data_IF_881074081442
#
_entry.id   IF_881074081442
#
_cell.length_a   1.000
_cell.length_b   1.000
_cell.length_c   1.000
_cell.angle_alpha   90.00
_cell.angle_beta   90.00
_cell.angle_gamma   90.00
#
_symmetry.space_group_name_H-M   'P 1'
#
loop_
_entity.id
_entity.type
_entity.pdbx_description
1 polymer ?
#
# COMPACT_ATOMS: atom_id res chain seq x y z
N UNK A 1 -13.65 -13.49 4.43
CA UNK A 1 -14.02 -14.75 3.60
C UNK A 1 -14.40 -15.57 5.12
N UNK A 2 -13.67 -16.26 5.77
CA UNK A 2 -13.86 -17.28 6.50
C UNK A 2 -14.70 -16.68 7.49
N UNK A 3 -14.82 -15.47 8.23
CA UNK A 3 -15.28 -14.71 8.82
C UNK A 3 -17.06 -15.16 8.80
N UNK A 4 -17.16 -14.66 7.60
CA UNK A 4 -18.86 -14.52 7.36
C UNK A 4 -19.38 -16.08 7.33
N UNK A 5 -18.27 -16.86 6.95
CA UNK A 5 -18.89 -18.28 7.37
C UNK A 5 -19.15 -18.40 8.88
N UNK A 6 -18.03 -18.75 9.50
CA UNK A 6 -18.13 -18.91 11.00
C UNK A 6 -18.89 -18.03 11.82
N UNK A 7 -18.69 -17.00 11.67
CA UNK A 7 -19.74 -15.87 12.18
C UNK A 7 -21.28 -15.68 12.06
N UNK A 8 -21.83 -16.57 11.07
CA UNK A 8 -22.80 -16.61 10.06
C UNK A 8 -23.40 -15.20 9.56
N UNK A 9 -22.56 -14.02 9.57
CA UNK A 9 -22.74 -12.55 9.30
C UNK A 9 -23.29 -12.76 7.88
N UNK A 10 -24.00 -11.83 7.51
CA UNK A 10 -25.48 -11.21 6.32
C UNK A 10 -26.27 -10.53 6.65
N UNK A 11 -27.01 -9.67 5.81
CA UNK A 11 -27.74 -9.06 6.08
C UNK A 11 -29.32 -9.17 6.58
N UNK A 12 -29.42 -10.88 6.82
CA UNK A 12 -31.00 -11.23 6.92
C UNK A 12 -30.26 -11.84 8.75
N UNK A 13 -28.54 -11.99 8.88
CA UNK A 13 -29.09 -12.43 10.10
C UNK A 13 -28.11 -11.96 11.36
N UNK A 14 -27.38 -10.52 10.60
CA UNK A 14 -26.94 -9.53 12.01
C UNK A 14 -28.16 -8.92 12.25
N UNK A 15 -27.87 -8.25 13.77
CA UNK A 15 -29.24 -7.67 14.24
C UNK A 15 -30.23 -8.24 14.19
N UNK A 16 -30.62 -9.55 13.93
CA UNK A 16 -31.90 -10.41 14.02
C UNK A 16 -32.58 -10.25 14.52
N UNK A 17 -34.07 -10.04 14.69
CA UNK A 17 -35.35 -10.09 15.59
C UNK A 17 -35.55 -10.55 16.91
N UNK A 18 -35.27 -12.16 16.58
CA UNK A 18 -34.59 -13.08 17.34
C UNK A 18 -34.33 -12.53 18.74
N UNK A 19 -34.97 -12.93 20.04
CA UNK A 19 -34.85 -12.30 21.73
C UNK A 19 -33.33 -13.09 21.90
N UNK A 20 -33.49 -14.38 21.79
CA UNK A 20 -32.21 -15.38 21.85
C UNK A 20 -31.41 -15.49 21.59
N UNK A 21 -31.03 -14.62 20.15
CA UNK A 21 -29.74 -14.18 19.68
C UNK A 21 -29.34 -13.11 19.92
N UNK A 22 -29.90 -12.22 21.24
CA UNK A 22 -28.96 -11.12 21.37
C UNK A 22 -27.91 -11.08 22.50
N UNK A 23 -27.42 -12.66 22.56
CA UNK A 23 -26.47 -12.91 23.86
C UNK A 23 -25.52 -13.09 22.64
N UNK A 24 -25.75 -13.36 21.25
CA UNK A 24 -24.71 -13.73 20.26
C UNK A 24 -24.11 -12.39 19.95
N UNK A 25 -23.56 -11.83 20.43
CA UNK A 25 -22.74 -10.55 20.58
C UNK A 25 -21.45 -10.56 19.52
N UNK A 26 -21.22 -9.90 18.98
CA UNK A 26 -19.95 -9.69 17.51
C UNK A 26 -18.73 -9.13 18.53
N UNK A 27 -17.78 -9.56 18.99
CA UNK A 27 -16.76 -8.95 19.67
C UNK A 27 -16.24 -7.52 19.24
N UNK A 28 -16.14 -6.74 20.23
CA UNK A 28 -15.69 -5.17 20.50
C UNK A 28 -17.18 -4.21 19.77
N UNK A 29 -18.17 -4.94 19.16
CA UNK A 29 -19.80 -4.17 18.60
C UNK A 29 -20.91 -4.52 19.94
N UNK A 30 -21.76 -3.45 19.60
CA UNK A 30 -23.02 -4.01 20.09
C UNK A 30 -24.00 -4.99 18.90
N UNK A 31 -23.54 -5.30 18.01
CA UNK A 31 -24.35 -6.20 16.88
C UNK A 31 -24.08 -8.09 17.72
N UNK A 32 -25.56 -8.43 17.47
CA UNK A 32 -25.31 -9.63 17.50
C UNK A 32 -25.86 -10.25 15.77
N UNK A 33 -25.68 -11.68 16.30
CA UNK A 33 -25.51 -12.77 15.03
C UNK A 33 -26.95 -13.67 15.17
N UNK A 34 -27.61 -14.01 14.10
CA UNK A 34 -28.68 -14.75 14.81
C UNK A 34 -28.04 -16.45 14.57
N UNK A 35 -28.89 -17.12 15.38
CA UNK A 35 -28.15 -18.24 15.94
C UNK A 35 -29.52 -19.61 14.89
N UNK A 36 -30.29 -18.47 14.61
CA UNK A 36 -31.69 -19.41 13.70
C UNK A 36 -31.02 -20.01 12.45
N UNK A 37 -31.09 -18.45 11.75
CA UNK A 37 -31.26 -18.80 10.51
C UNK A 37 -29.85 -18.31 10.07
N UNK A 38 -28.87 -19.28 8.21
CA UNK A 38 -28.16 -18.88 7.84
C UNK A 38 -28.26 -17.88 6.46
N UNK A 39 -27.16 -16.97 7.30
CA UNK A 39 -26.86 -16.31 6.36
C UNK A 39 -26.83 -16.37 4.58
N UNK A 40 -27.51 -15.99 3.65
CA UNK A 40 -26.52 -16.02 2.65
C UNK A 40 -25.70 -15.80 1.86
N UNK A 41 -25.26 -15.15 2.36
CA UNK A 41 -24.20 -14.10 1.96
C UNK A 41 -22.81 -15.25 3.03
N UNK A 42 -23.23 -15.88 4.07
CA UNK A 42 -22.19 -16.54 4.69
C UNK A 42 -21.86 -17.83 4.29
N UNK A 43 -23.14 -18.64 3.36
CA UNK A 43 -22.97 -19.38 2.83
C UNK A 43 -22.27 -19.66 1.44
N UNK A 44 -22.56 -18.26 0.01
CA UNK A 44 -22.04 -18.42 -0.55
C UNK A 44 -21.08 -18.34 -0.65
N UNK A 45 -20.34 -17.17 0.10
CA UNK A 45 -18.71 -16.36 0.36
C UNK A 45 -18.04 -17.65 1.08
N UNK A 46 -18.62 -18.72 1.92
CA UNK A 46 -18.24 -19.66 2.46
C UNK A 46 -17.63 -20.70 1.07
N UNK A 47 -18.78 -21.21 0.41
CA UNK A 47 -18.36 -22.19 -0.82
C UNK A 47 -17.46 -21.73 -1.44
N UNK A 48 -17.50 -20.03 -2.26
CA UNK A 48 -16.57 -19.99 -2.86
C UNK A 48 -14.96 -19.73 -2.66
N UNK A 49 -15.17 -19.52 -0.69
CA UNK A 49 -13.33 -20.07 -0.47
C UNK A 49 -13.50 -20.96 -0.50
N UNK A 50 -14.29 -22.46 0.03
CA UNK A 50 -13.90 -23.64 0.18
C UNK A 50 -13.49 -24.54 -1.00
N UNK A 51 -14.47 -23.79 -2.36
CA UNK A 51 -13.68 -24.54 -3.24
C UNK A 51 -12.67 -23.97 -4.05
N UNK A 52 -12.35 -22.30 -3.75
CA UNK A 52 -10.92 -22.15 -3.89
C UNK A 52 -9.79 -22.66 -3.65
N UNK A 53 -10.07 -22.72 -1.58
CA UNK A 53 -9.01 -23.40 -1.09
C UNK A 53 -8.57 -25.20 -1.48
N UNK A 54 -9.72 -25.58 -1.56
CA UNK A 54 -9.85 -27.06 -1.87
C UNK A 54 -9.36 -27.51 -2.80
N UNK A 55 -9.82 -27.00 -3.54
CA UNK A 55 -9.87 -27.49 -5.49
C UNK A 55 -9.62 -26.63 -6.10
N UNK A 56 -9.29 -25.42 -6.68
CA UNK A 56 -8.60 -24.52 -7.57
C UNK A 56 -7.14 -24.42 -7.05
N UNK A 57 -7.00 -23.96 -5.72
CA UNK A 57 -5.76 -23.72 -5.43
C UNK A 57 -4.90 -25.32 -5.44
N UNK A 58 -5.55 -26.56 -5.53
CA UNK A 58 -4.49 -27.62 -5.72
C UNK A 58 -4.43 -27.62 -7.41
N UNK A 59 -5.21 -27.45 -8.19
CA UNK A 59 -5.37 -27.75 -9.37
C UNK A 59 -4.72 -26.70 -10.31
N UNK A 60 -4.16 -25.39 -9.96
CA UNK A 60 -3.96 -24.27 -10.33
C UNK A 60 -2.37 -24.67 -10.69
N UNK A 61 -1.78 -25.90 -10.29
CA UNK A 61 -0.47 -26.65 -10.35
C UNK A 61 -1.05 -27.52 -11.78
N UNK A 62 -1.02 -26.69 -13.00
CA UNK A 62 -1.09 -28.11 -14.24
C UNK A 62 -1.70 -27.60 -15.58
N UNK A 63 -3.04 -26.60 -15.20
CA UNK A 63 -3.55 -25.91 -15.90
C UNK A 63 -3.88 -24.28 -15.76
N UNK A 64 -3.12 -23.92 -17.20
CA UNK A 64 -3.37 -21.95 -17.06
C UNK A 64 -4.44 -21.07 -16.98
N UNK A 65 -5.84 -22.26 -16.85
CA UNK A 65 -7.37 -21.97 -16.48
C UNK A 65 -7.55 -21.95 -15.44
N UNK A 66 -7.48 -23.02 -15.07
CA UNK A 66 -7.63 -23.47 -13.29
C UNK A 66 -6.86 -21.96 -12.41
N UNK A 67 -5.55 -21.44 -12.94
CA UNK A 67 -5.04 -20.59 -12.56
C UNK A 67 -6.14 -19.57 -12.44
N UNK A 68 -6.45 -18.79 -13.62
CA UNK A 68 -7.32 -17.74 -13.82
C UNK A 68 -8.71 -17.91 -12.81
N UNK A 69 -9.45 -19.00 -12.94
CA UNK A 69 -10.40 -19.50 -11.61
C UNK A 69 -10.10 -19.15 -10.40
N UNK A 70 -9.10 -19.64 -10.04
CA UNK A 70 -8.36 -19.65 -8.56
C UNK A 70 -8.48 -17.78 -8.60
N UNK A 71 -7.64 -17.30 -9.16
CA UNK A 71 -7.33 -15.16 -9.29
C UNK A 71 -8.94 -15.00 -9.36
N UNK A 72 -9.52 -15.37 -10.16
CA UNK A 72 -10.94 -14.88 -10.69
C UNK A 72 -11.89 -14.96 -8.82
N UNK A 73 -12.07 -16.30 -8.30
CA UNK A 73 -12.78 -16.53 -7.01
C UNK A 73 -11.95 -15.54 -6.35
N UNK A 74 -10.69 -15.29 -6.15
CA UNK A 74 -9.89 -14.45 -5.11
C UNK A 74 -9.93 -13.18 -4.86
N UNK A 75 -10.52 -12.40 -6.47
CA UNK A 75 -10.54 -10.96 -6.64
C UNK A 75 -12.27 -10.98 -5.82
N UNK A 76 -13.11 -12.28 -6.41
CA UNK A 76 -14.41 -11.98 -5.64
C UNK A 76 -14.63 -11.80 -4.08
N UNK A 77 -13.56 -12.62 -3.41
CA UNK A 77 -13.81 -13.04 -2.07
C UNK A 77 -13.33 -12.02 -1.06
N UNK A 78 -11.87 -11.33 -1.94
CA UNK A 78 -11.42 -9.80 -2.10
C UNK A 78 -12.14 -8.77 -1.59
N UNK A 79 -13.20 -8.82 -2.70
CA UNK A 79 -14.26 -7.79 -2.74
C UNK A 79 -15.61 -7.51 -2.06
N UNK A 80 -16.13 -8.95 -1.29
CA UNK A 80 -16.98 -9.16 -0.62
C UNK A 80 -16.99 -8.77 0.30
N UNK A 81 -15.51 -8.12 1.19
CA UNK A 81 -15.70 -7.43 2.96
C UNK A 81 -16.58 -6.10 2.23
N UNK A 82 -15.85 -5.30 1.17
CA UNK A 82 -15.73 -4.19 1.27
C UNK A 82 -17.21 -3.47 0.51
N UNK A 83 -17.93 -4.70 -0.36
CA UNK A 83 -19.24 -4.10 -0.85
C UNK A 83 -20.27 -3.95 0.19
N UNK A 84 -20.24 -4.43 1.37
CA UNK A 84 -21.19 -3.79 2.63
C UNK A 84 -21.38 -2.63 3.05
N UNK A 85 -20.22 -2.37 3.03
CA UNK A 85 -20.02 -0.27 3.44
C UNK A 85 -20.15 0.85 2.60
N UNK A 86 -20.38 0.31 0.80
CA UNK A 86 -21.15 0.82 -0.20
C UNK A 86 -22.00 0.87 -0.50
N UNK A 87 -22.81 2.57 0.06
CA UNK A 87 -23.88 2.77 -0.27
C UNK A 87 -24.74 2.21 -1.87
N UNK A 88 -23.63 2.33 -2.73
CA UNK A 88 -24.36 2.07 -3.56
C UNK A 88 -24.90 0.83 -4.00
N UNK A 89 -24.22 -0.33 -2.94
CA UNK A 89 -24.31 -1.83 -3.36
C UNK A 89 -26.42 -1.62 -2.91
N UNK A 90 -26.68 -3.07 -3.21
CA UNK A 90 -28.45 -3.01 -3.27
C UNK A 90 -28.47 -3.60 -1.90
N UNK A 91 -27.17 -4.76 -1.31
CA UNK A 91 -27.23 -5.34 0.06
C UNK A 91 -26.50 -4.19 0.50
N UNK A 92 -26.48 -2.88 0.48
CA UNK A 92 -25.39 -2.41 2.06
C UNK A 92 -26.10 -2.57 3.27
N UNK A 93 -24.70 -2.43 3.76
CA UNK A 93 -25.35 -3.53 5.48
C UNK A 93 -24.46 -2.69 6.31
N UNK A 94 -24.17 -1.42 6.80
CA UNK A 94 -22.85 -1.19 7.89
C UNK A 94 -22.33 -2.14 8.85
N UNK A 95 -23.58 -2.68 9.55
CA UNK A 95 -23.71 -3.70 11.17
C UNK A 95 -22.69 -4.89 10.38
N UNK A 96 -22.98 -5.17 9.22
CA UNK A 96 -22.11 -6.40 9.06
C UNK A 96 -20.48 -6.28 8.41
N UNK A 97 -20.21 -4.70 8.10
CA UNK A 97 -19.21 -4.46 7.48
C UNK A 97 -18.01 -3.86 9.05
N UNK A 98 -18.81 -3.36 9.53
CA UNK A 98 -17.97 -2.83 11.00
C UNK A 98 -17.87 -4.26 11.82
N UNK A 99 -18.91 -5.71 11.82
CA UNK A 99 -18.52 -6.82 12.60
C UNK A 99 -17.69 -7.57 12.18
N UNK A 100 -17.26 -7.42 10.80
CA UNK A 100 -16.19 -8.33 10.48
C UNK A 100 -15.36 -7.49 10.26
N UNK A 101 -14.77 -6.22 10.42
CA UNK A 101 -13.62 -5.71 10.66
C UNK A 101 -13.39 -5.94 12.24
N UNK A 102 -14.71 -6.08 12.93
CA UNK A 102 -14.17 -6.21 14.87
C UNK A 102 -14.31 -7.48 14.77
N UNK A 103 -14.34 -8.77 14.62
CA UNK A 103 -14.09 -9.94 14.09
C UNK A 103 -12.49 -10.19 13.80
N UNK A 104 -12.22 -9.41 12.78
CA UNK A 104 -10.84 -9.34 12.10
C UNK A 104 -9.58 -8.88 12.98
N UNK A 105 -10.02 -8.28 13.69
CA UNK A 105 -9.06 -7.52 14.57
C UNK A 105 -9.14 -8.17 15.84
N UNK A 106 -10.27 -8.28 16.95
CA UNK A 106 -10.30 -9.31 17.54
C UNK A 106 -9.21 -11.39 17.17
N UNK A 107 -9.63 -11.40 16.60
CA UNK A 107 -8.59 -12.58 15.51
C UNK A 107 -7.10 -12.67 15.66
N UNK A 108 -7.17 -11.28 15.14
CA UNK A 108 -5.42 -10.76 15.02
C UNK A 108 -4.57 -10.50 16.63
N UNK A 109 -5.77 -9.89 17.14
CA UNK A 109 -5.57 -10.06 18.68
C UNK A 109 -5.10 -11.21 19.36
N UNK A 110 -6.07 -12.05 19.38
CA UNK A 110 -5.81 -13.34 19.68
C UNK A 110 -4.88 -14.09 19.43
N UNK A 111 -4.47 -13.68 18.13
CA UNK A 111 -3.28 -14.91 17.24
C UNK A 111 -1.95 -14.38 18.01
N UNK A 112 -1.92 -12.92 18.29
CA UNK A 112 -0.69 -12.33 18.85
C UNK A 112 -0.66 -12.91 20.04
N UNK A 113 -1.54 -12.82 20.95
CA UNK A 113 -1.25 -13.21 22.37
C UNK A 113 -1.55 -14.59 22.55
N UNK A 114 -1.95 -15.50 21.75
CA UNK A 114 -1.18 -16.48 21.53
C UNK A 114 0.21 -17.02 20.95
N UNK A 115 0.74 -15.96 20.19
CA UNK A 115 1.86 -16.10 19.97
C UNK A 115 3.40 -15.97 20.96
N UNK A 116 3.14 -14.92 21.83
CA UNK A 116 3.13 -14.75 22.85
C UNK A 116 3.48 -15.31 23.73
N UNK A 117 2.08 -16.66 23.94
CA UNK A 117 2.34 -17.27 25.53
C UNK A 117 2.68 -18.36 24.89
N UNK A 118 3.36 -18.44 23.40
CA UNK A 118 4.19 -20.32 22.99
C UNK A 118 5.41 -19.30 23.07
N UNK A 119 6.33 -17.93 23.60
CA UNK A 119 7.38 -17.34 23.65
C UNK A 119 7.99 -16.97 22.41
N UNK A 120 7.40 -16.68 21.36
CA UNK A 120 7.07 -16.18 19.83
C UNK A 120 7.12 -14.32 20.26
N UNK A 121 8.14 -13.75 19.63
CA UNK A 121 8.32 -12.55 19.59
C UNK A 121 7.67 -11.79 18.54
N UNK A 122 6.34 -10.94 18.73
CA UNK A 122 5.95 -10.56 17.80
C UNK A 122 6.31 -9.06 17.15
N UNK A 123 6.90 -9.41 16.08
CA UNK A 123 7.14 -7.68 15.64
C UNK A 123 6.21 -6.75 15.00
N UNK A 124 5.36 -7.19 14.23
CA UNK A 124 4.37 -6.19 13.79
C UNK A 124 2.99 -6.88 13.36
N UNK A 125 2.04 -6.55 13.78
CA UNK A 125 0.64 -6.93 13.34
C UNK A 125 -0.14 -6.10 12.21
N UNK A 126 -0.94 -6.27 11.51
CA UNK A 126 -1.86 -5.59 10.21
C UNK A 126 -3.36 -6.34 10.43
N UNK A 127 -4.40 -5.70 9.37
CA UNK A 127 -5.51 -6.22 9.44
C UNK A 127 -5.59 -7.78 9.03
N UNK A 128 -4.58 -8.14 8.42
CA UNK A 128 -4.81 -9.90 8.02
C UNK A 128 -3.44 -10.52 8.74
N UNK A 129 -2.28 -10.44 8.80
CA UNK A 129 -1.34 -10.84 8.84
C UNK A 129 -0.33 -10.64 10.02
N UNK A 130 0.39 -11.01 10.61
CA UNK A 130 1.00 -10.68 12.02
C UNK A 130 2.75 -11.43 11.44
N UNK A 131 3.51 -10.66 12.47
CA UNK A 131 5.22 -10.81 11.89
C UNK A 131 5.50 -11.65 13.10
N UNK A 132 6.40 -12.59 12.94
CA UNK A 132 6.74 -13.31 13.73
C UNK A 132 8.08 -13.39 13.71
N UNK A 133 9.02 -13.22 14.68
CA UNK A 133 10.43 -13.15 14.94
C UNK A 133 11.00 -14.63 15.48
N UNK A 134 11.61 -15.37 14.02
CA UNK A 134 12.18 -16.29 14.01
C UNK A 134 11.55 -17.63 14.79
N UNK A 135 9.96 -17.75 14.90
CA UNK A 135 9.88 -18.71 15.58
C UNK A 135 9.92 -20.24 14.76
N UNK A 136 10.02 -21.32 15.63
CA UNK A 136 9.84 -22.69 15.57
C UNK A 136 9.24 -23.24 14.51
N UNK A 137 9.59 -24.33 13.67
CA UNK A 137 8.50 -24.86 13.10
C UNK A 137 7.07 -25.63 13.98
N UNK A 138 7.63 -25.79 15.19
CA UNK A 138 6.72 -26.50 16.53
C UNK A 138 5.92 -25.49 16.61
N UNK A 139 6.79 -23.73 16.72
CA UNK A 139 5.59 -23.36 17.57
C UNK A 139 4.67 -22.56 16.56
N UNK A 140 5.10 -22.65 15.35
CA UNK A 140 4.30 -21.86 13.75
C UNK A 140 2.77 -23.11 13.93
N UNK A 141 3.34 -24.49 13.91
CA UNK A 141 2.02 -25.72 14.11
C UNK A 141 1.32 -25.53 15.24
N UNK A 142 1.95 -25.25 16.10
CA UNK A 142 0.32 -24.95 17.49
C UNK A 142 0.41 -23.74 17.41
N UNK A 143 0.69 -22.89 17.08
CA UNK A 143 0.07 -21.26 16.38
C UNK A 143 -1.19 -21.80 15.53
N UNK A 144 -0.88 -22.69 14.68
CA UNK A 144 -2.13 -22.45 13.08
C UNK A 144 -3.03 -23.57 14.61
N UNK A 145 -2.53 -24.72 14.65
CA UNK A 145 -3.32 -25.94 15.08
C UNK A 145 -4.46 -25.29 16.26
N UNK A 146 -4.02 -24.50 16.81
CA UNK A 146 -5.10 -23.05 17.89
C UNK A 146 -5.70 -22.51 17.29
N UNK A 147 -5.74 -22.03 16.26
CA UNK A 147 -6.04 -21.17 15.12
C UNK A 147 -7.48 -21.66 14.86
N UNK A 148 -6.88 -23.27 14.18
CA UNK A 148 -8.02 -23.80 13.31
C UNK A 148 -9.04 -24.25 14.38
N UNK A 149 -8.36 -24.42 15.69
CA UNK A 149 -9.39 -25.45 16.95
C UNK A 149 -10.23 -23.89 17.70
N UNK A 150 -9.95 -22.79 17.85
CA UNK A 150 -10.17 -21.56 18.86
C UNK A 150 -10.95 -20.59 17.46
N UNK A 151 -10.14 -20.18 16.63
CA UNK A 151 -10.94 -19.43 15.72
C UNK A 151 -11.79 -20.00 14.62
N UNK A 152 -11.64 -21.15 13.81
CA UNK A 152 -11.80 -21.73 12.71
C UNK A 152 -11.19 -20.78 11.32
N UNK A 153 -10.09 -20.32 11.53
CA UNK A 153 -9.25 -19.91 10.76
C UNK A 153 -7.88 -20.74 10.77
N UNK A 154 -7.75 -20.72 9.39
CA UNK A 154 -6.34 -21.48 8.45
C UNK A 154 -5.19 -20.30 8.68
N UNK A 155 -4.70 -20.51 9.27
CA UNK A 155 -3.53 -20.40 9.29
C UNK A 155 -1.98 -20.14 8.25
N UNK A 156 -1.84 -19.86 7.89
CA UNK A 156 -0.37 -20.31 6.59
C UNK A 156 0.47 -19.38 6.78
N UNK A 157 1.56 -19.40 6.61
CA UNK A 157 3.52 -18.94 6.09
C UNK A 157 2.90 -18.31 4.86
N UNK A 158 2.63 -17.09 4.51
CA UNK A 158 2.79 -16.41 3.75
C UNK A 158 4.21 -15.94 2.98
N UNK A 159 5.11 -15.45 3.43
CA UNK A 159 6.29 -15.26 3.40
C UNK A 159 7.53 -15.28 4.67
N UNK A 160 8.84 -15.77 4.24
CA UNK A 160 9.97 -15.55 4.75
C UNK A 160 10.77 -14.65 4.52
N UNK A 161 11.32 -14.06 5.80
CA UNK A 161 12.57 -12.80 5.33
C UNK A 161 13.17 -13.25 6.25
N UNK A 162 14.71 -12.92 5.89
CA UNK A 162 15.89 -12.70 6.67
C UNK A 162 15.61 -11.27 7.62
N UNK A 163 15.17 -10.58 7.33
CA UNK A 163 15.08 -8.93 7.63
C UNK A 163 13.84 -8.48 7.46
N UNK A 164 13.60 -7.31 8.37
CA UNK A 164 12.33 -6.35 8.24
C UNK A 164 12.47 -5.37 9.01
N UNK A 165 12.62 -3.74 7.70
CA UNK A 165 12.43 -2.54 7.97
C UNK A 165 11.24 -2.20 8.22
N UNK A 166 10.54 -2.23 9.47
CA UNK A 166 9.48 -1.76 9.90
C UNK A 166 9.20 -0.24 10.34
N UNK A 167 8.83 0.99 9.30
CA UNK A 167 8.53 1.99 9.61
C UNK A 167 6.99 2.05 10.43
N UNK A 168 7.27 2.80 11.63
CA UNK A 168 5.87 3.67 13.01
C UNK A 168 4.76 3.65 11.92
N UNK A 169 4.71 3.48 10.55
CA UNK A 169 3.81 4.03 9.21
C UNK A 169 2.93 2.41 9.36
N UNK A 170 1.43 2.57 9.41
CA UNK A 170 0.60 1.30 9.26
C UNK A 170 1.05 1.29 7.52
N UNK A 171 0.87 -0.08 7.59
CA UNK A 171 1.33 -0.81 5.98
C UNK A 171 2.45 -0.34 5.03
N UNK A 172 3.08 0.14 5.85
CA UNK A 172 4.54 0.70 5.45
C UNK A 172 6.00 -0.41 5.98
N UNK A 173 6.32 -1.29 5.02
CA UNK A 173 7.46 -1.93 5.31
C UNK A 173 8.24 -2.07 4.33
N UNK A 174 9.50 -2.72 4.34
CA UNK A 174 10.28 -3.59 3.51
C UNK A 174 10.57 -4.46 3.94
N UNK A 175 10.35 -5.83 3.57
CA UNK A 175 10.87 -7.40 4.08
C UNK A 175 12.22 -7.67 3.23
N UNK A 176 13.21 -8.01 3.26
CA UNK A 176 14.24 -8.74 2.55
C UNK A 176 14.38 -10.03 2.27
N UNK A 177 13.83 -11.21 1.41
CA UNK A 177 13.91 -12.05 1.71
C UNK A 177 15.24 -13.45 1.64
N UNK A 178 15.38 -14.12 2.07
CA UNK A 178 16.90 -14.86 1.88
C UNK A 178 17.73 -14.82 0.98
N UNK A 179 16.83 -14.89 -0.61
CA UNK A 179 17.54 -14.48 -2.05
C UNK A 179 17.95 -13.00 -1.97
N UNK A 180 17.33 -12.19 -1.04
CA UNK A 180 17.85 -11.13 -1.34
C UNK A 180 17.01 -10.24 -2.33
N UNK A 181 15.49 -10.28 -2.56
CA UNK A 181 14.27 -9.94 -2.71
C UNK A 181 13.64 -9.04 -1.73
N UNK A 182 13.84 -7.66 -2.22
CA UNK A 182 13.02 -6.72 -1.45
C UNK A 182 11.49 -6.38 -1.69
N UNK A 183 11.34 -6.45 -0.91
CA UNK A 183 9.42 -6.64 -1.02
C UNK A 183 9.04 -5.25 -0.40
N UNK A 184 9.10 -4.12 -0.91
CA UNK A 184 8.24 -2.82 -0.54
C UNK A 184 7.21 -3.18 -0.46
N UNK A 185 6.28 -2.29 0.75
CA UNK A 185 4.87 -2.23 0.49
C UNK A 185 4.67 -0.77 1.11
N UNK A 186 3.87 -0.15 0.70
CA UNK A 186 3.02 0.89 1.33
C UNK A 186 3.98 2.02 0.55
N UNK A 187 4.85 2.38 0.10
CA UNK A 187 6.34 3.17 0.07
C UNK A 187 6.00 4.06 -1.57
N UNK A 188 5.89 5.19 -0.90
CA UNK A 188 6.02 6.09 -1.91
C UNK A 188 6.69 5.90 -3.68
N UNK A 189 8.22 5.34 -3.08
CA UNK A 189 9.24 4.93 -4.40
C UNK A 189 9.11 3.90 -5.15
N UNK A 190 7.87 3.15 -5.02
CA UNK A 190 7.29 2.32 -5.64
C UNK A 190 6.71 2.81 -7.31
N UNK A 191 5.45 3.99 -7.02
CA UNK A 191 5.18 4.89 -7.43
C UNK A 191 5.54 4.98 -8.72
N UNK A 192 4.88 4.67 -9.81
CA UNK A 192 4.77 4.61 -11.50
C UNK A 192 5.31 6.44 -11.79
N UNK A 193 4.69 7.13 -10.71
CA UNK A 193 4.72 8.83 -11.24
C UNK A 193 5.87 9.00 -10.14
N UNK A 194 6.87 8.41 -9.62
CA UNK A 194 7.74 9.66 -9.37
C UNK A 194 8.79 9.88 -9.96
N UNK A 195 9.78 11.15 -10.10
CA UNK A 195 10.70 11.47 -11.01
C UNK A 195 12.12 10.66 -10.77
N UNK A 196 12.78 10.04 -12.26
CA UNK A 196 13.83 9.51 -12.19
C UNK A 196 14.63 9.77 -11.43
N UNK A 197 15.34 10.52 -11.43
CA UNK A 197 16.45 10.79 -10.24
C UNK A 197 16.32 10.35 -9.05
N UNK A 198 14.89 10.53 -8.22
CA UNK A 198 14.63 9.84 -7.22
C UNK A 198 14.25 8.85 -6.99
N UNK A 199 13.58 7.92 -8.37
CA UNK A 199 13.45 6.73 -8.25
C UNK A 199 14.74 5.80 -8.39
N UNK A 200 16.06 6.21 -9.05
CA UNK A 200 17.54 5.64 -9.17
C UNK A 200 17.91 5.13 -8.02
N UNK A 201 17.71 6.32 -6.92
CA UNK A 201 17.93 6.50 -5.44
C UNK A 201 17.23 5.38 -4.77
N UNK A 202 16.41 5.70 -4.91
CA UNK A 202 15.55 4.81 -4.24
C UNK A 202 15.90 2.94 -4.40
N UNK A 203 16.23 2.93 -5.97
CA UNK A 203 16.09 1.30 -6.73
C UNK A 203 17.84 0.93 -5.96
N UNK A 204 18.61 2.03 -6.06
CA UNK A 204 20.08 1.71 -5.50
C UNK A 204 20.45 1.35 -3.85
N UNK A 205 18.74 2.25 -3.44
CA UNK A 205 18.97 2.32 -2.00
C UNK A 205 18.65 0.53 -1.58
N UNK A 206 17.18 -0.21 -2.37
CA UNK A 206 16.94 -1.17 -2.62
C UNK A 206 17.96 -2.08 -2.32
N UNK A 207 19.13 -1.88 -3.52
CA UNK A 207 20.22 -2.57 -4.23
C UNK A 207 21.20 -3.62 -2.20
N UNK A 208 21.35 -2.50 -1.75
CA UNK A 208 22.25 -2.07 -0.42
C UNK A 208 21.10 -3.03 0.80
N UNK A 209 19.77 -3.00 1.04
CA UNK A 209 19.32 -3.80 1.20
C UNK A 209 19.23 -5.28 1.17
N UNK A 210 18.99 -5.10 -0.11
CA UNK A 210 19.15 -6.95 -0.63
C UNK A 210 20.35 -7.43 -0.41
N UNK A 211 21.59 -7.04 -0.43
CA UNK A 211 23.21 -7.28 -0.37
C UNK A 211 23.59 -7.74 1.38
N UNK A 212 22.68 -6.61 2.36
CA UNK A 212 23.29 -6.93 3.38
C UNK A 212 22.62 -8.09 4.02
N UNK A 213 23.71 -8.75 4.43
CA UNK A 213 23.22 -10.21 5.48
C UNK A 213 23.22 -10.01 6.74
N UNK A 214 24.14 -9.37 7.31
CA UNK A 214 24.25 -9.36 8.89
C UNK A 214 23.74 -8.15 9.48
N UNK A 215 23.67 -8.19 10.74
CA UNK A 215 23.26 -6.96 11.63
C UNK A 215 23.84 -5.44 11.92
N UNK A 216 25.47 -6.16 11.52
CA UNK A 216 26.39 -4.49 11.35
C UNK A 216 26.13 -3.95 10.04
N UNK A 217 26.43 -5.06 8.81
CA UNK A 217 25.83 -4.48 7.43
C UNK A 217 24.45 -3.70 7.33
N UNK A 218 23.73 -4.06 8.35
CA UNK A 218 22.36 -3.35 8.28
C UNK A 218 22.37 -2.07 8.93
N UNK A 219 23.16 -2.24 9.86
CA UNK A 219 23.55 -0.73 10.21
C UNK A 219 24.56 -0.12 9.69
N UNK A 220 25.89 -0.67 9.24
CA UNK A 220 26.29 0.09 7.74
C UNK A 220 25.75 1.24 6.79
N UNK A 221 24.19 0.42 6.74
CA UNK A 221 23.48 0.70 5.79
C UNK A 221 22.85 2.39 5.98
N UNK A 222 22.76 2.66 7.02
CA UNK A 222 22.76 4.04 8.03
C UNK A 222 23.64 5.05 7.22
N UNK A 223 24.88 4.95 6.80
CA UNK A 223 25.65 5.55 6.60
C UNK A 223 25.58 5.51 4.61
N UNK A 224 25.47 4.62 4.02
CA UNK A 224 25.09 4.61 2.76
C UNK A 224 24.13 5.36 2.16
N UNK A 225 23.02 5.18 3.02
CA UNK A 225 21.65 5.75 2.71
C UNK A 225 21.87 7.11 2.85
N UNK A 226 22.64 7.85 3.64
CA UNK A 226 22.44 9.19 3.93
C UNK A 226 23.47 9.73 2.58
N UNK A 227 24.82 8.93 2.50
CA UNK A 227 25.22 9.61 1.74
C UNK A 227 24.14 9.51 -0.35
N UNK A 228 23.57 8.69 -0.72
CA UNK A 228 22.77 8.52 -1.66
C UNK A 228 21.76 9.83 -1.57
N UNK A 229 21.20 9.73 -0.22
CA UNK A 229 20.00 11.08 -0.40
C UNK A 229 20.92 12.11 -0.52
N UNK A 230 22.41 12.59 0.73
CA UNK A 230 22.85 13.66 0.55
C UNK A 230 23.16 13.74 -0.48
N UNK A 231 23.92 12.93 -1.64
CA UNK A 231 24.00 13.02 -3.31
C UNK A 231 23.09 13.53 -3.71
N UNK A 232 21.72 12.94 -3.91
CA UNK A 232 20.70 13.41 -4.99
C UNK A 232 19.99 14.36 -4.15
N UNK A 233 20.13 15.10 -3.33
CA UNK A 233 19.38 16.52 -2.67
C UNK A 233 20.80 17.72 -3.13
N UNK A 234 22.00 17.30 -2.94
CA UNK A 234 23.10 18.13 -3.74
C UNK A 234 22.56 18.09 -4.92
N UNK A 235 22.81 17.38 -5.81
CA UNK A 235 22.55 17.04 -7.49
C UNK A 235 21.18 18.09 -7.56
N UNK A 236 19.96 17.63 -6.91
CA UNK A 236 18.75 18.51 -7.26
C UNK A 236 19.08 20.21 -7.04
N UNK A 237 19.78 20.56 -5.79
CA UNK A 237 20.11 21.57 -5.61
C UNK A 237 20.80 22.70 -6.53
N UNK A 238 21.85 21.89 -6.78
CA UNK A 238 22.94 22.52 -7.90
C UNK A 238 22.33 22.29 -9.12
N UNK A 239 21.16 21.99 -9.86
CA UNK A 239 20.41 21.84 -10.89
C UNK A 239 21.47 20.55 -11.88
N UNK A 240 22.05 20.37 -11.11
CA UNK A 240 22.68 19.28 -11.55
C UNK A 240 22.10 17.87 -12.16
N UNK A 241 21.05 18.13 -13.28
CA UNK A 241 20.13 16.96 -13.55
C UNK A 241 19.77 17.49 -15.21
N UNK A 242 19.41 16.29 -15.72
CA UNK A 242 18.66 16.86 -16.61
C UNK A 242 17.06 16.62 -16.96
N UNK A 243 16.38 16.88 -17.86
CA UNK A 243 15.04 17.75 -17.39
C UNK A 243 14.30 16.13 -17.78
N UNK A 244 14.50 15.18 -18.42
CA UNK A 244 14.16 14.17 -18.09
C UNK A 244 14.33 13.38 -16.98
N UNK A 245 15.39 13.27 -16.37
CA UNK A 245 15.36 13.00 -15.14
C UNK A 245 13.91 13.27 -13.88
N UNK A 246 13.63 14.62 -14.01
CA UNK A 246 12.77 15.24 -13.25
C UNK A 246 11.37 14.71 -13.66
N UNK A 247 11.23 14.62 -14.43
CA UNK A 247 9.95 14.40 -15.82
C UNK A 247 8.90 13.49 -14.80
N UNK A 248 7.24 14.06 -14.57
CA UNK A 248 6.64 12.98 -14.00
C UNK A 248 5.92 12.45 -15.77
N UNK A 249 5.79 11.08 -15.71
CA UNK A 249 4.66 9.96 -16.69
C UNK A 249 3.49 10.07 -16.35
N UNK A 250 2.26 10.67 -17.03
CA UNK A 250 0.98 10.21 -16.70
C UNK A 250 0.39 9.84 -17.79
N UNK A 251 -0.04 8.41 -17.58
CA UNK A 251 -1.45 8.53 -18.39
C UNK A 251 -2.80 9.09 -18.78
N UNK A 252 -3.38 9.79 -19.98
CA UNK A 252 -5.03 10.12 -19.89
C UNK A 252 -5.51 9.46 -19.74
N UNK A 253 -6.45 9.56 -18.80
CA UNK A 253 -7.74 8.34 -18.49
C UNK A 253 -8.83 9.01 -19.69
N UNK A 254 -8.85 10.30 -20.08
CA UNK A 254 -9.87 10.58 -20.94
C UNK A 254 -9.20 11.59 -21.98
N UNK A 255 -9.93 12.79 -22.49
CA UNK A 255 -9.43 13.47 -23.68
C UNK A 255 -9.22 14.84 -22.95
N UNK A 256 -7.96 16.10 -23.05
CA UNK A 256 -7.78 16.83 -21.88
C UNK A 256 -9.29 17.63 -21.50
N UNK A 257 -9.67 18.07 -22.82
CA UNK A 257 -11.12 19.24 -22.44
C UNK A 257 -12.29 18.14 -22.03
N UNK A 258 -12.06 17.02 -21.37
CA UNK A 258 -13.40 16.89 -21.16
C UNK A 258 -13.24 16.39 -19.54
N UNK A 259 -12.30 17.44 -18.68
CA UNK A 259 -11.96 17.74 -17.32
C UNK A 259 -12.83 19.31 -17.14
N UNK A 260 -13.97 18.70 -16.22
CA UNK A 260 -14.69 20.02 -16.62
C UNK A 260 -14.77 21.01 -14.83
N UNK A 261 -13.63 20.41 -13.64
CA UNK A 261 -14.21 20.78 -12.54
C UNK A 261 -12.61 20.80 -11.25
N UNK A 262 -11.96 20.28 -11.75
CA UNK A 262 -10.87 19.84 -11.11
C UNK A 262 -9.66 19.98 -11.84
N UNK A 263 -8.81 20.20 -12.62
CA UNK A 263 -8.00 20.12 -13.86
C UNK A 263 -6.52 19.76 -13.26
N UNK A 264 -6.29 18.20 -13.48
CA UNK A 264 -5.13 17.57 -13.12
C UNK A 264 -4.12 18.44 -13.69
N UNK A 265 -2.61 18.28 -13.05
CA UNK A 265 -1.39 18.57 -13.58
C UNK A 265 -0.82 18.03 -14.43
N UNK A 266 -1.24 16.60 -15.14
CA UNK A 266 -1.18 16.53 -16.31
C UNK A 266 -1.96 16.56 -17.68
N UNK A 267 -2.76 17.01 -17.56
CA UNK A 267 -4.08 17.18 -18.02
C UNK A 267 -3.87 19.07 -18.27
N UNK A 268 -3.62 19.67 -17.81
CA UNK A 268 -3.57 21.35 -17.66
C UNK A 268 -1.75 21.22 -18.54
N UNK A 269 -0.55 20.32 -18.22
CA UNK A 269 0.45 19.99 -19.23
C UNK A 269 -0.07 19.22 -20.76
N UNK A 270 -0.74 18.97 -20.79
CA UNK A 270 -1.71 18.37 -22.24
C UNK A 270 -1.96 19.72 -22.91
N UNK A 271 -2.76 20.50 -22.40
CA UNK A 271 -3.41 21.32 -22.85
C UNK A 271 -2.19 22.23 -23.15
N UNK A 272 -1.19 22.45 -22.87
CA UNK A 272 0.18 23.35 -23.22
C UNK A 272 0.49 22.76 -24.45
N UNK A 273 0.69 21.11 -24.09
CA UNK A 273 1.44 20.82 -25.70
C UNK A 273 -0.24 20.75 -26.90
N UNK A 274 -1.47 20.57 -27.01
CA UNK A 274 -2.46 21.21 -27.54
C UNK A 274 -2.30 22.86 -28.06
N UNK A 275 -2.18 24.04 -27.39
CA UNK A 275 -1.85 25.21 -27.97
C UNK A 275 -0.40 24.93 -28.68
N UNK A 276 0.07 24.30 -28.18
CA UNK A 276 1.45 24.50 -29.62
C UNK A 276 1.48 23.16 -30.99
N UNK A 277 0.20 22.69 -30.50
CA UNK A 277 -0.49 22.29 -32.13
C UNK A 277 -0.13 20.22 -31.69
N UNK A 278 0.19 19.91 -30.95
CA UNK A 278 0.45 18.33 -30.57
C UNK A 278 -0.87 18.01 -29.93
N UNK A 279 -1.54 17.63 -30.57
CA UNK A 279 -3.03 16.69 -30.30
C UNK A 279 -2.97 15.42 -29.53
N UNK A 280 -3.06 15.27 -28.07
CA UNK A 280 -3.53 14.24 -26.98
C UNK A 280 -4.36 13.49 -26.98
N UNK A 281 -4.62 12.39 -27.64
CA UNK A 281 -5.54 11.32 -27.42
C UNK A 281 -5.84 10.57 -25.93
N UNK A 282 -6.79 10.25 -25.42
CA UNK A 282 -7.29 9.15 -24.47
C UNK A 282 -6.22 8.15 -24.57
N UNK A 283 -5.29 7.24 -23.10
CA UNK A 283 -3.80 6.74 -23.48
C UNK A 283 -2.77 6.92 -23.57
N UNK A 284 -2.45 8.07 -24.08
CA UNK A 284 -1.55 8.73 -24.54
C UNK A 284 -0.82 9.42 -23.19
N UNK A 285 0.67 9.23 -22.90
CA UNK A 285 1.85 9.51 -22.16
C UNK A 285 2.11 10.65 -21.79
N UNK A 286 1.60 11.98 -20.76
CA UNK A 286 2.30 13.30 -21.17
C UNK A 286 3.34 13.05 -19.81
N UNK A 287 4.02 13.76 -20.46
CA UNK A 287 5.41 14.36 -19.50
C UNK A 287 5.46 15.68 -18.99
N UNK A 288 5.64 15.50 -17.89
CA UNK A 288 5.71 17.11 -17.73
C UNK A 288 6.38 17.28 -15.94
N UNK A 289 6.93 18.84 -15.77
CA UNK A 289 7.88 19.14 -14.59
C UNK A 289 7.48 19.92 -13.68
N UNK A 290 7.78 20.12 -12.32
CA UNK A 290 6.80 21.24 -11.64
C UNK A 290 8.00 22.17 -11.72
N UNK A 291 6.96 23.31 -11.57
CA UNK A 291 8.43 24.62 -12.03
C UNK A 291 7.47 25.84 -11.27
N UNK A 292 8.56 26.97 -11.21
CA UNK A 292 7.98 27.96 -10.61
C UNK A 292 8.04 28.94 -11.78
N UNK A 293 6.61 29.10 -12.52
CA UNK A 293 6.79 29.97 -13.91
C UNK A 293 5.54 30.12 -13.98
N UNK A 294 5.03 30.87 -15.45
CA UNK A 294 4.34 31.42 -15.69
C UNK A 294 4.35 30.95 -16.76
N UNK A 295 2.96 30.86 -17.97
CA UNK A 295 2.71 30.28 -19.05
C UNK A 295 1.99 31.17 -19.65
N UNK A 296 1.75 31.24 -21.19
CA UNK A 296 0.69 32.14 -21.77
C UNK A 296 -0.62 31.18 -22.49
N UNK A 297 -1.57 31.40 -21.79
CA UNK A 297 -2.72 30.95 -22.13
C UNK A 297 -2.82 31.52 -23.54
N UNK A 298 -3.27 30.71 -24.29
CA UNK A 298 -3.52 30.94 -26.18
C UNK A 298 -5.38 31.74 -25.87
N UNK A 299 -5.81 30.49 -24.74
CA UNK A 299 -7.45 30.76 -25.17
C UNK A 299 -8.06 31.85 -24.15
N UNK A 300 -7.38 31.96 -23.22
CA UNK A 300 -7.30 33.48 -22.53
C UNK A 300 -6.73 34.32 -22.62
N UNK A 301 -5.96 34.50 -23.41
CA UNK A 301 -4.97 35.69 -23.99
C UNK A 301 -4.29 36.15 -23.07
N UNK A 302 -3.59 35.77 -22.19
CA UNK A 302 -3.19 36.29 -20.67
C UNK A 302 -1.91 35.30 -20.04
N UNK A 303 -1.19 35.90 -19.55
CA UNK A 303 -0.20 35.00 -18.82
C UNK A 303 -0.71 34.42 -17.33
N UNK A 304 -0.49 33.22 -17.34
CA UNK A 304 -0.76 32.27 -16.26
C UNK A 304 0.54 31.96 -15.28
N UNK A 305 0.37 32.11 -13.91
CA UNK A 305 1.18 31.32 -13.12
C UNK A 305 0.64 29.84 -12.89
N UNK A 306 2.19 29.35 -13.68
CA UNK A 306 1.64 27.57 -13.51
C UNK A 306 3.17 27.11 -12.81
N UNK A 307 2.11 26.20 -11.75
CA UNK A 307 3.61 25.04 -11.16
C UNK A 307 4.00 23.80 -12.10
N UNK A 308 3.49 23.87 -13.24
CA UNK A 308 3.29 22.51 -14.36
C UNK A 308 3.81 23.08 -15.69
N UNK A 309 4.91 22.40 -16.33
CA UNK A 309 5.09 22.44 -17.25
C UNK A 309 5.25 21.04 -18.12
N UNK A 310 5.06 21.18 -19.75
CA UNK A 310 5.40 19.69 -20.15
C UNK A 310 6.90 20.02 -20.62
N UNK A 311 7.52 18.49 -20.94
CA UNK A 311 8.82 18.78 -20.55
C UNK A 311 9.42 19.10 -21.99
N UNK A 312 8.53 19.21 -22.75
CA UNK A 312 8.76 20.17 -24.07
C UNK A 312 9.12 21.59 -23.93
N UNK A 313 8.34 22.00 -23.11
CA UNK A 313 8.56 23.58 -22.95
C UNK A 313 9.29 24.04 -21.68
N UNK A 314 9.94 22.87 -21.13
CA UNK A 314 10.07 23.24 -19.62
C UNK A 314 11.63 23.52 -20.34
N UNK A 315 12.63 24.90 -18.92
CA UNK A 315 13.77 24.83 -19.32
C UNK A 315 14.34 24.90 -17.54
N UNK A 316 15.53 24.53 -17.54
CA UNK A 316 16.15 23.70 -16.07
C UNK A 316 15.94 24.90 -15.14
N UNK A 317 15.75 26.13 -15.07
CA UNK A 317 16.25 27.53 -14.08
C UNK A 317 14.80 27.50 -14.05
N UNK A 318 13.48 27.42 -14.35
CA UNK A 318 12.08 26.91 -13.54
C UNK A 318 11.78 26.10 -12.75
N UNK A 319 12.41 24.95 -12.84
CA UNK A 319 12.22 23.77 -12.22
C UNK A 319 11.91 24.09 -10.24
N UNK A 320 11.28 23.89 -10.07
CA UNK A 320 10.57 23.81 -8.43
C UNK A 320 11.77 22.88 -7.84
N UNK A 321 13.13 23.48 -7.29
CA UNK A 321 14.04 22.65 -6.78
C UNK A 321 13.30 22.05 -5.12
N UNK A 322 12.73 23.22 -4.66
CA UNK A 322 11.63 22.86 -3.12
C UNK A 322 11.02 21.52 -3.35
N UNK A 323 10.02 21.49 -4.87
CA UNK A 323 9.11 20.26 -4.65
C UNK A 323 9.63 19.40 -5.23
N UNK A 324 11.04 19.26 -5.55
CA UNK A 324 11.77 17.78 -5.82
C UNK A 324 12.39 17.46 -4.55
N UNK A 325 12.33 18.25 -3.68
CA UNK A 325 13.38 17.71 -2.39
C UNK A 325 12.45 17.64 -1.27
N UNK A 326 11.03 18.38 -1.09
CA UNK A 326 10.41 17.61 -0.57
C UNK A 326 9.45 16.09 -1.24
N UNK A 327 9.33 16.06 -2.51
CA UNK A 327 9.22 14.47 -2.59
C UNK A 327 9.89 13.32 -2.82
N UNK A 328 11.39 13.60 -2.42
CA UNK A 328 13.12 13.35 -2.42
C UNK A 328 12.53 12.55 -0.60
N UNK A 329 11.77 13.42 0.24
CA UNK A 329 12.13 13.57 1.74
C UNK A 329 10.40 12.53 1.93
N UNK A 330 9.90 12.80 1.11
CA UNK A 330 8.69 11.98 1.21
C UNK A 330 8.84 10.26 1.32
N UNK A 331 9.51 10.43 0.07
CA UNK A 331 10.29 8.77 -0.22
C UNK A 331 11.52 8.53 0.68
N UNK A 332 12.40 8.89 0.85
CA UNK A 332 13.17 8.53 1.78
C UNK A 332 13.01 8.40 3.28
N UNK A 333 11.74 9.23 4.33
CA UNK A 333 11.42 8.99 5.15
C UNK A 333 11.28 8.35 5.74
N UNK A 334 9.96 7.46 4.68
CA UNK A 334 9.57 6.41 4.96
C UNK A 334 10.41 5.11 5.01
N UNK A 335 11.91 5.17 4.67
CA UNK A 335 12.95 3.54 4.77
C UNK A 335 13.58 4.41 6.08
N UNK A 336 13.76 5.57 6.01
CA UNK A 336 14.58 6.27 7.02
C UNK A 336 14.31 6.29 8.29
N UNK A 337 12.88 6.40 8.88
CA UNK A 337 12.36 5.71 9.71
C UNK A 337 12.61 4.61 10.51
N UNK A 338 12.40 3.49 9.55
CA UNK A 338 12.78 2.64 10.06
C UNK A 338 14.09 1.88 10.16
N UNK A 339 15.43 3.27 10.01
CA UNK A 339 16.45 2.68 10.81
C UNK A 339 17.01 4.06 11.37
N UNK A 340 15.63 5.01 12.50
CA UNK A 340 15.71 5.83 12.97
C UNK A 340 17.01 6.67 12.42
N UNK A 341 17.09 7.33 11.64
CA UNK A 341 17.63 8.35 11.23
C UNK A 341 16.25 9.64 10.49
N UNK A 342 17.31 10.65 11.07
CA UNK A 342 16.34 11.81 10.71
C UNK A 342 16.68 12.44 9.06
N UNK A 343 15.99 12.52 8.38
CA UNK A 343 16.22 13.50 7.17
C UNK A 343 16.46 14.42 7.51
N UNK A 344 16.17 15.59 8.57
CA UNK A 344 17.41 16.68 8.28
C UNK A 344 18.38 17.02 9.11
N UNK A 345 18.83 15.49 9.72
CA UNK A 345 20.64 15.99 9.43
C UNK A 345 21.22 15.41 8.26
N UNK A 346 20.69 14.57 7.45
CA UNK A 346 21.48 14.24 6.11
C UNK A 346 21.76 15.39 5.91
N UNK A 347 20.93 16.21 5.48
CA UNK A 347 20.76 17.68 4.71
C UNK A 347 21.54 18.87 5.09
N UNK A 348 22.00 18.59 6.78
CA UNK A 348 22.59 19.73 7.42
C UNK A 348 21.37 20.72 8.11
N UNK A 349 20.47 20.26 7.98
CA UNK A 349 19.72 21.13 8.75
C UNK A 349 19.50 20.98 10.69
N UNK A 350 20.09 21.15 10.80
CA UNK A 350 20.35 21.22 12.88
C UNK A 350 18.97 21.80 12.92
N UNK A 351 17.90 21.09 13.80
CA UNK A 351 16.77 21.95 14.56
C UNK A 351 17.64 22.26 16.05
N UNK A 352 17.87 23.60 16.13
CA UNK A 352 18.06 24.17 17.38
C UNK A 352 17.74 23.34 18.57
N UNK A 353 16.32 22.89 18.32
CA UNK A 353 15.75 21.83 19.68
C UNK A 353 16.27 20.52 20.06
N UNK A 354 17.56 20.53 19.30
CA UNK A 354 18.46 19.37 19.69
C UNK A 354 19.38 19.78 20.86
N UNK A 355 19.54 20.75 20.96
CA UNK A 355 20.51 21.05 22.09
C UNK A 355 19.86 22.02 23.42
N UNK A 356 18.05 21.55 23.19
CA UNK A 356 17.67 21.83 24.88
C UNK A 356 17.00 20.84 25.38
#
# INVERSE_FOLDING_TARGET
PSIFKVWNLGYQTILCPHKECKDNIVPETDHWVCKKNKAMEAEIIGFLKDLRVFHYKKLKKGNPWYKVVEQAVKVFLNASYGVFGDEKFDLYCPPVSESITAVGRSSIMRTIEKAKSLGIKVLYGDTDSVFLHKPTEQQIKALSEWSIKNLELDLGVDKDYRYVCLSSRKKNYMGITPEGKVDVKGMTGKKKHTPWIIKAAFDAAKKYFGEAQTPEEVQALKGALKEVVRNVYLKIKRRDFELEEMAFHITLGKSPHSYDKTIPQHVRAAIMLEDKGIELKKGDVVSFVKIKGSWYNKDAKKVEITNVKPLQLAVKEEIDVNKYHEILRSVFIQILDSLDVDFDEIIGVCKIDKWF
#
